data_IF_296260843480
#
_entry.id   IF_296260843480
#
_cell.length_a   1.000
_cell.length_b   1.000
_cell.length_c   1.000
_cell.angle_alpha   90.00
_cell.angle_beta   90.00
_cell.angle_gamma   90.00
#
_symmetry.space_group_name_H-M   'P 1'
#
loop_
_entity.id
_entity.type
_entity.pdbx_description
1 polymer ?
#
# COMPACT_ATOMS: atom_id res chain seq x y z
N UNK A 1 0.72 11.58 5.00
CA UNK A 1 -0.12 11.04 3.83
C UNK A 1 0.08 11.65 2.68
N UNK A 2 -0.97 13.09 3.25
CA UNK A 2 -1.05 13.83 2.32
C UNK A 2 0.31 14.55 1.24
N UNK A 3 1.27 14.41 1.70
CA UNK A 3 2.36 15.09 1.21
C UNK A 3 2.91 13.87 0.34
N UNK A 4 3.10 12.40 0.51
CA UNK A 4 3.25 11.44 -0.17
C UNK A 4 2.41 11.63 -1.84
N UNK A 5 0.78 11.14 -1.52
CA UNK A 5 0.01 11.82 -2.34
C UNK A 5 0.17 12.74 -2.98
N UNK A 6 0.51 14.24 -2.88
CA UNK A 6 0.70 14.89 -3.53
C UNK A 6 1.88 15.31 -4.59
N UNK A 7 3.49 13.97 -4.21
CA UNK A 7 4.19 14.17 -5.20
C UNK A 7 3.84 13.45 -6.23
N UNK A 8 4.07 13.95 -7.18
CA UNK A 8 4.26 14.10 -9.14
C UNK A 8 4.73 12.59 -8.91
N UNK A 9 4.26 11.60 -9.85
CA UNK A 9 4.92 9.91 -10.35
C UNK A 9 3.69 9.29 -9.70
N UNK A 10 4.52 8.15 -8.78
CA UNK A 10 3.39 7.16 -8.22
C UNK A 10 2.24 7.92 -7.23
N UNK A 11 2.58 8.61 -6.05
CA UNK A 11 2.24 9.12 -5.06
C UNK A 11 0.85 9.81 -5.77
N UNK A 12 0.76 10.69 -6.65
CA UNK A 12 -0.49 10.92 -7.45
C UNK A 12 -1.37 9.98 -8.20
N UNK A 13 -0.60 9.11 -8.50
CA UNK A 13 -1.53 7.77 -8.97
C UNK A 13 -2.17 7.13 -8.48
N UNK A 14 -1.31 6.79 -7.00
CA UNK A 14 -1.98 6.46 -5.56
C UNK A 14 -3.43 7.37 -5.37
N UNK A 15 -3.03 8.46 -5.59
CA UNK A 15 -4.39 9.48 -4.85
C UNK A 15 -5.42 9.41 -5.78
N UNK A 16 -5.07 9.46 -6.96
CA UNK A 16 -6.65 9.62 -8.13
C UNK A 16 -7.07 7.84 -8.39
N UNK A 17 -6.11 7.11 -8.00
CA UNK A 17 -6.84 5.78 -8.09
C UNK A 17 -7.14 5.00 -7.23
N UNK A 18 -7.51 5.79 -6.11
CA UNK A 18 -7.61 5.08 -4.69
C UNK A 18 -8.65 5.53 -4.17
N UNK A 19 -9.44 4.64 -3.41
CA UNK A 19 -10.97 5.00 -2.64
C UNK A 19 -10.41 4.78 -0.84
N UNK A 20 -10.00 6.42 -0.13
CA UNK A 20 -10.09 6.29 1.25
C UNK A 20 -11.33 5.01 1.95
N UNK A 21 -11.20 4.19 2.26
CA UNK A 21 -11.48 3.06 2.99
C UNK A 21 -12.01 3.67 4.65
N UNK A 22 -12.63 3.57 5.56
CA UNK A 22 -12.71 3.10 6.89
C UNK A 22 -11.64 2.60 8.24
N UNK A 23 -11.01 1.95 7.55
CA UNK A 23 -9.98 1.03 8.17
C UNK A 23 -8.92 1.48 8.50
N UNK A 24 -8.37 1.46 9.62
CA UNK A 24 -7.29 2.33 10.23
C UNK A 24 -6.28 1.52 10.23
N UNK A 25 -4.78 0.86 10.09
CA UNK A 25 -4.08 0.18 10.16
C UNK A 25 -2.82 0.55 10.72
N UNK A 26 -2.26 0.38 12.23
CA UNK A 26 -1.06 1.51 12.52
C UNK A 26 -1.15 2.93 12.48
N UNK A 27 -2.11 3.48 12.87
CA UNK A 27 -2.70 4.99 13.09
C UNK A 27 -2.58 5.34 11.58
N UNK A 28 -2.99 4.60 10.18
CA UNK A 28 -2.44 4.66 8.95
C UNK A 28 -3.94 4.43 8.28
N UNK A 29 -4.85 5.50 7.90
CA UNK A 29 -5.77 4.86 6.78
C UNK A 29 -5.69 4.02 5.69
N UNK A 30 -6.16 2.84 5.37
CA UNK A 30 -6.07 1.96 4.60
C UNK A 30 -6.63 2.41 3.14
N UNK A 31 -6.29 2.57 2.02
CA UNK A 31 -6.75 2.94 0.62
C UNK A 31 -7.11 1.86 -0.18
N UNK A 32 -8.24 1.87 -0.54
CA UNK A 32 -8.25 0.55 -1.79
C UNK A 32 -8.42 0.84 -3.14
N UNK A 33 -7.64 0.17 -3.95
CA UNK A 33 -7.24 0.18 -4.96
C UNK A 33 -8.79 0.76 -6.02
N UNK A 34 -9.43 1.43 -6.78
CA UNK A 34 -10.27 1.39 -7.83
C UNK A 34 -9.97 0.99 -9.19
N UNK A 35 -8.30 1.12 -9.53
CA UNK A 35 -8.28 0.89 -10.68
C UNK A 35 -6.62 0.09 -10.68
N UNK A 36 -6.36 -0.56 -11.56
CA UNK A 36 -4.70 -0.99 -11.54
C UNK A 36 -3.75 0.00 -11.35
N UNK A 37 -2.94 0.24 -10.57
CA UNK A 37 -1.90 1.06 -10.22
C UNK A 37 -0.68 0.38 -10.70
N UNK A 38 0.20 0.81 -11.23
CA UNK A 38 1.18 0.12 -11.48
C UNK A 38 1.29 -1.52 -12.33
N UNK A 39 2.37 -2.01 -11.88
CA UNK A 39 2.26 -3.42 -12.11
C UNK A 39 2.01 -4.43 -11.01
N UNK A 40 2.07 -3.67 -10.25
CA UNK A 40 1.77 -4.12 -8.67
C UNK A 40 0.46 -3.88 -7.82
N UNK A 41 0.19 -3.27 -7.84
CA UNK A 41 -1.85 -3.19 -7.16
C UNK A 41 -2.31 -3.12 -8.32
N UNK A 42 -3.77 -4.17 -8.09
CA UNK A 42 -4.70 -4.65 -8.72
C UNK A 42 -5.69 -4.03 -8.39
N UNK A 43 -6.73 -3.70 -9.14
CA UNK A 43 -7.84 -3.27 -8.39
C UNK A 43 -8.79 -4.32 -7.29
N UNK A 44 -9.06 -3.68 -6.51
CA UNK A 44 -9.71 -3.81 -5.43
C UNK A 44 -8.78 -4.17 -4.38
N UNK A 45 -7.39 -4.38 -4.56
CA UNK A 45 -6.00 -4.17 -3.14
C UNK A 45 -6.58 -3.08 -2.85
N UNK A 46 -6.21 -3.44 -1.25
CA UNK A 46 -5.37 -2.38 -0.19
C UNK A 46 -4.63 -2.11 0.23
N UNK A 47 -3.94 -1.24 0.18
CA UNK A 47 -2.52 -0.87 0.81
C UNK A 47 -2.89 0.51 1.43
N UNK A 48 -1.78 0.82 2.23
CA UNK A 48 -1.19 1.82 3.32
C UNK A 48 -0.01 2.02 3.53
N UNK A 49 0.88 3.62 3.67
CA UNK A 49 1.70 4.09 3.57
C UNK A 49 2.15 3.59 4.88
N UNK A 50 3.29 3.29 4.87
CA UNK A 50 4.12 2.66 6.42
C UNK A 50 3.78 3.99 7.51
N UNK A 51 4.22 4.00 8.66
CA UNK A 51 3.81 5.03 9.53
C UNK A 51 4.82 5.65 10.38
N UNK A 52 6.01 4.56 10.26
CA UNK A 52 7.02 5.14 11.19
C UNK A 52 8.00 5.44 10.14
N UNK A 53 8.31 5.38 8.96
CA UNK A 53 9.62 5.64 8.29
C UNK A 53 8.77 6.35 6.90
N UNK A 54 7.75 6.46 6.39
CA UNK A 54 6.75 6.69 5.12
C UNK A 54 7.86 6.45 4.13
N UNK A 55 8.10 5.42 4.17
CA UNK A 55 9.22 5.01 2.65
C UNK A 55 8.65 4.29 1.96
N UNK A 56 7.92 3.21 2.46
CA UNK A 56 7.13 2.31 2.00
C UNK A 56 5.84 1.70 2.21
N UNK A 57 5.29 1.25 1.47
CA UNK A 57 3.30 1.37 0.98
C UNK A 57 3.49 -0.54 1.29
N UNK A 58 2.95 -0.88 2.18
CA UNK A 58 2.06 -2.48 2.33
C UNK A 58 0.94 -2.34 1.81
N UNK A 59 1.00 -3.45 0.69
CA UNK A 59 -0.03 -3.59 -0.15
C UNK A 59 -0.87 -5.28 0.26
N UNK A 60 -2.27 -5.25 -0.08
CA UNK A 60 -3.17 -6.31 0.80
C UNK A 60 -4.05 -6.49 -0.68
N UNK A 61 -4.41 -8.08 -0.41
CA UNK A 61 -5.05 -8.03 -1.32
C UNK A 61 -6.95 -7.93 -0.97
N UNK A 62 -7.58 -7.67 -1.53
CA UNK A 62 -9.24 -7.50 -0.71
C UNK A 62 -10.00 -8.08 0.59
N UNK A 63 -9.05 -9.46 0.82
CA UNK A 63 -9.52 -10.14 1.71
C UNK A 63 -8.62 -9.86 3.53
N UNK A 64 -7.83 -8.94 2.86
CA UNK A 64 -6.98 -8.56 4.02
C UNK A 64 -5.56 -9.72 4.11
N UNK A 65 -5.60 -10.17 3.04
CA UNK A 65 -4.05 -11.11 3.46
C UNK A 65 -3.10 -10.24 2.51
N UNK A 66 -1.38 -9.95 3.44
CA UNK A 66 -0.54 -8.98 2.77
C UNK A 66 -0.09 -10.35 1.47
N UNK A 67 0.37 -8.46 0.33
CA UNK A 67 0.75 -9.63 -0.85
C UNK A 67 2.30 -9.37 -1.22
N UNK A 68 2.34 -8.33 -1.16
CA UNK A 68 4.14 -7.60 -0.68
C UNK A 68 4.42 -6.15 -0.62
N UNK A 69 5.12 -5.38 -0.17
CA UNK A 69 5.73 -4.07 0.39
C UNK A 69 6.32 -3.20 -1.23
N UNK A 70 5.59 -2.48 -1.39
CA UNK A 70 6.18 -1.41 -2.46
C UNK A 70 6.87 -0.33 -2.01
N UNK A 71 7.53 0.13 -2.78
CA UNK A 71 8.53 0.92 -2.63
C UNK A 71 7.77 2.63 -2.96
N UNK A 72 7.98 3.77 -2.78
CA UNK A 72 7.60 5.38 -3.29
C UNK A 72 7.42 5.08 -4.14
N UNK A 73 8.28 4.61 -5.14
CA UNK A 73 8.49 4.31 -6.38
C UNK A 73 7.40 3.70 -7.39
N UNK A 74 6.61 2.41 -6.39
CA UNK A 74 5.67 1.71 -7.00
C UNK A 74 6.85 0.30 -7.29
N UNK A 75 8.59 0.16 -7.33
CA UNK A 75 8.80 -1.24 -7.50
C UNK A 75 8.57 -1.80 -6.04
N UNK A 76 8.67 -3.14 -6.34
CA UNK A 76 8.89 -4.23 -5.17
C UNK A 76 9.71 -4.34 -4.28
N UNK A 77 9.81 -4.36 -2.91
CA UNK A 77 10.97 -4.06 -1.85
C UNK A 77 10.57 -5.73 -1.63
N UNK A 78 11.64 -6.34 -2.11
CA UNK A 78 11.47 -7.76 -2.19
C UNK A 78 12.11 -7.99 -0.52
N UNK A 79 13.62 -7.74 -0.08
CA UNK A 79 13.72 -7.71 0.69
C UNK A 79 12.98 -7.56 2.05
N UNK A 80 11.81 -6.85 1.90
CA UNK A 80 10.96 -6.12 2.77
C UNK A 80 9.82 -6.99 2.73
N UNK A 81 9.53 -7.54 1.68
CA UNK A 81 8.55 -8.67 1.26
C UNK A 81 8.76 -10.30 2.18
N UNK A 82 9.55 -10.45 1.84
CA UNK A 82 10.30 -11.82 2.31
C UNK A 82 10.26 -11.71 3.71
N UNK A 83 10.82 -10.97 4.59
CA UNK A 83 10.52 -10.55 5.89
C UNK A 83 9.36 -10.39 6.92
N UNK A 84 8.17 -9.63 5.83
CA UNK A 84 6.67 -9.94 6.29
C UNK A 84 6.20 -10.92 6.22
N UNK A 85 6.45 -11.65 4.42
CA UNK A 85 5.95 -13.42 4.61
C UNK A 85 6.33 -14.17 5.96
N UNK A 86 7.25 -14.05 5.93
CA UNK A 86 7.99 -14.97 7.02
C UNK A 86 7.00 -14.89 8.43
N UNK A 87 6.73 -13.65 8.37
CA UNK A 87 5.75 -13.22 9.58
C UNK A 87 4.44 -13.73 9.46
N UNK A 88 3.95 -13.84 8.59
CA UNK A 88 2.49 -14.08 8.13
C UNK A 88 1.43 -13.22 8.90
N UNK A 89 1.91 -12.02 7.94
CA UNK A 89 0.65 -10.85 8.65
C UNK A 89 0.18 -10.57 7.79
N UNK A 90 -1.63 -10.74 8.83
CA UNK A 90 -2.88 -10.86 8.28
C UNK A 90 -3.31 -9.46 8.64
N UNK A 91 -4.24 -9.03 7.96
CA UNK A 91 -4.46 -7.01 8.37
C UNK A 91 -6.28 -8.19 9.27
N UNK A 92 -6.06 -8.08 10.11
CA UNK A 92 -7.36 -8.61 11.11
C UNK A 92 -7.73 -7.29 11.77
#
# INVERSE_FOLDING_TARGET
>A
MKEFFSQSGFGKQLEVSSTKTNKIVQGQSVYRADDNMGNNIKKGNLFYLDNLHKDHIEVFNKRGDFIHVLNLDGSINDSKTEAVNKQKRKLK
#
